data_IF_560548992696
#
_entry.id   IF_560548992696
#
_cell.length_a   1.000
_cell.length_b   1.000
_cell.length_c   1.000
_cell.angle_alpha   90.00
_cell.angle_beta   90.00
_cell.angle_gamma   90.00
#
_symmetry.space_group_name_H-M   'P 1'
#
loop_
_entity.id
_entity.type
_entity.pdbx_description
1 polymer ?
#
# COMPACT_ATOMS: atom_id res chain seq x y z
N UNK A 1 10.49 -14.96 -25.90
CA UNK A 1 8.96 -16.28 -26.29
C UNK A 1 8.09 -15.10 -25.39
N UNK A 2 7.04 -15.23 -26.50
CA UNK A 2 5.89 -14.82 -25.95
C UNK A 2 4.92 -15.15 -25.19
N UNK A 3 4.32 -14.33 -24.20
CA UNK A 3 2.95 -14.78 -23.76
C UNK A 3 2.35 -12.95 -23.82
N UNK A 4 1.66 -13.52 -24.69
CA UNK A 4 0.39 -12.24 -24.97
C UNK A 4 -0.95 -12.68 -24.63
N UNK A 5 -1.20 -12.04 -23.77
CA UNK A 5 -3.03 -12.63 -23.40
C UNK A 5 -3.72 -11.13 -23.32
N UNK A 6 -4.31 -10.71 -24.28
CA UNK A 6 -5.37 -9.72 -23.93
C UNK A 6 -6.30 -10.05 -22.87
N UNK A 7 -6.41 -9.19 -21.99
CA UNK A 7 -7.51 -9.07 -21.13
C UNK A 7 -9.08 -7.81 -21.45
N UNK A 8 -9.46 -8.67 -22.27
CA UNK A 8 -10.89 -8.05 -22.70
C UNK A 8 -11.44 -8.26 -20.96
N UNK A 9 -12.03 -7.17 -20.43
CA UNK A 9 -12.71 -7.34 -18.91
C UNK A 9 -13.67 -7.36 -19.04
N UNK A 10 -14.74 -8.45 -19.56
CA UNK A 10 -15.91 -8.59 -19.32
C UNK A 10 -16.09 -9.88 -19.34
N UNK A 11 -16.33 -10.37 -18.00
CA UNK A 11 -17.04 -12.08 -17.62
C UNK A 11 -16.17 -13.08 -17.79
N UNK A 12 -14.56 -13.34 -16.96
CA UNK A 12 -14.18 -14.20 -16.74
C UNK A 12 -15.05 -15.41 -15.75
N UNK A 13 -15.85 -16.19 -16.64
CA UNK A 13 -16.52 -16.64 -15.33
C UNK A 13 -15.18 -18.03 -15.59
N UNK A 14 -14.32 -17.91 -14.75
CA UNK A 14 -13.19 -19.29 -14.42
C UNK A 14 -13.73 -19.97 -13.54
N UNK A 15 -13.85 -21.65 -13.63
CA UNK A 15 -14.11 -22.48 -13.10
C UNK A 15 -13.65 -22.71 -11.89
N UNK A 16 -14.50 -22.90 -10.77
CA UNK A 16 -13.73 -23.43 -9.62
C UNK A 16 -13.63 -22.86 -8.19
N UNK A 17 -13.05 -21.27 -8.26
CA UNK A 17 -12.58 -20.44 -6.97
C UNK A 17 -13.42 -19.66 -7.33
N UNK A 18 -14.41 -18.76 -6.44
CA UNK A 18 -15.19 -17.80 -5.69
C UNK A 18 -14.11 -16.92 -5.06
N UNK A 19 -13.30 -16.19 -6.35
CA UNK A 19 -12.70 -14.84 -5.44
C UNK A 19 -13.90 -13.98 -6.06
N UNK A 20 -13.68 -14.17 -4.14
CA UNK A 20 -14.54 -12.34 -3.49
C UNK A 20 -13.98 -11.56 -3.71
N UNK A 21 -14.78 -11.09 -5.06
CA UNK A 21 -14.13 -9.67 -5.19
C UNK A 21 -15.28 -9.12 -3.80
N UNK A 22 -14.75 -8.36 -3.05
CA UNK A 22 -15.22 -7.60 -1.59
C UNK A 22 -15.67 -6.33 -2.86
N UNK A 23 -17.00 -6.24 -2.88
CA UNK A 23 -17.77 -5.13 -3.95
C UNK A 23 -18.24 -4.03 -3.31
N UNK A 24 -16.83 -3.70 -2.31
CA UNK A 24 -17.20 -2.52 -1.23
C UNK A 24 -16.70 -1.20 -2.33
N UNK A 25 -17.28 0.08 -2.95
CA UNK A 25 -17.38 1.30 -3.42
C UNK A 25 -15.97 1.37 -3.16
N UNK A 26 -15.34 1.40 -3.95
CA UNK A 26 -13.94 2.69 -3.63
C UNK A 26 -14.01 3.98 -4.32
N UNK A 27 -13.96 4.87 -3.37
CA UNK A 27 -14.60 6.14 -3.45
C UNK A 27 -13.48 6.78 -4.78
N UNK A 28 -12.22 5.99 -4.70
CA UNK A 28 -10.88 6.88 -5.60
C UNK A 28 -11.03 5.66 -7.06
N UNK A 29 -12.05 5.04 -7.33
CA UNK A 29 -12.27 4.07 -8.59
C UNK A 29 -12.43 4.79 -9.69
N UNK A 30 -12.82 6.42 -9.89
CA UNK A 30 -12.74 7.03 -10.28
C UNK A 30 -11.69 7.95 -11.31
N UNK A 31 -10.82 8.20 -10.42
CA UNK A 31 -9.66 8.91 -10.10
C UNK A 31 -8.61 7.68 -11.42
N UNK A 32 -9.11 6.68 -11.15
CA UNK A 32 -8.49 5.66 -12.44
C UNK A 32 -8.53 5.85 -13.74
N UNK A 33 -7.14 5.99 -13.86
CA UNK A 33 -7.19 5.70 -15.87
C UNK A 33 -6.82 4.72 -16.12
N UNK A 34 -7.00 4.18 -16.74
CA UNK A 34 -6.15 2.97 -17.22
C UNK A 34 -5.83 3.31 -18.83
N UNK A 35 -4.36 3.18 -19.01
CA UNK A 35 -3.70 3.34 -20.42
C UNK A 35 -3.62 1.96 -21.48
N UNK A 36 -4.53 1.70 -22.20
CA UNK A 36 -4.68 0.62 -23.24
C UNK A 36 -3.46 0.30 -23.72
N UNK A 37 -2.29 0.94 -23.96
CA UNK A 37 -0.78 0.75 -24.32
C UNK A 37 -0.50 -0.17 -23.49
N UNK A 38 0.38 -1.58 -24.20
CA UNK A 38 1.41 -1.73 -23.03
C UNK A 38 2.50 -1.06 -22.85
N UNK A 39 2.53 -1.04 -21.44
CA UNK A 39 3.81 -0.05 -21.31
C UNK A 39 4.80 -1.75 -20.81
N UNK A 40 6.01 -1.46 -21.50
CA UNK A 40 7.37 -2.31 -21.23
C UNK A 40 7.96 -1.81 -19.90
N UNK A 41 7.75 -2.93 -19.25
CA UNK A 41 8.74 -2.50 -17.89
C UNK A 41 10.06 -3.60 -17.92
N UNK A 42 10.98 -2.27 -17.64
CA UNK A 42 12.21 -2.62 -17.74
C UNK A 42 12.53 -3.74 -16.66
N UNK A 43 12.53 -5.32 -16.47
CA UNK A 43 12.69 -6.48 -15.43
C UNK A 43 14.19 -6.66 -15.33
N UNK A 44 14.84 -6.05 -15.72
CA UNK A 44 16.08 -6.61 -15.61
C UNK A 44 17.33 -6.07 -14.40
N UNK A 45 17.42 -6.98 -13.47
CA UNK A 45 18.04 -7.21 -12.20
C UNK A 45 18.89 -6.20 -12.15
N UNK A 46 19.68 -5.15 -12.92
CA UNK A 46 20.66 -4.48 -13.29
C UNK A 46 20.26 -3.01 -13.87
N UNK A 47 19.17 -3.13 -14.10
CA UNK A 47 18.24 -1.92 -14.54
C UNK A 47 18.71 -0.67 -13.36
N UNK A 48 18.57 0.46 -14.18
CA UNK A 48 18.87 1.73 -12.47
C UNK A 48 18.26 2.57 -12.69
N UNK A 49 17.61 3.20 -11.39
CA UNK A 49 16.26 3.47 -11.21
C UNK A 49 16.63 4.58 -10.00
N UNK A 50 16.04 5.51 -10.13
CA UNK A 50 16.70 6.40 -8.68
C UNK A 50 15.71 5.75 -7.64
N UNK A 51 14.85 4.71 -7.59
CA UNK A 51 14.75 4.07 -6.09
C UNK A 51 15.76 2.72 -5.94
N UNK A 52 16.71 2.85 -6.49
CA UNK A 52 17.43 1.67 -6.05
C UNK A 52 18.88 2.23 -5.58
N UNK A 53 19.46 1.42 -5.42
CA UNK A 53 20.83 1.73 -4.61
C UNK A 53 21.20 1.35 -3.42
N UNK A 54 22.53 1.72 -3.28
CA UNK A 54 23.18 2.18 -1.51
C UNK A 54 22.34 3.12 -1.25
N UNK A 55 22.27 3.44 0.05
CA UNK A 55 21.47 4.41 1.43
C UNK A 55 22.61 5.86 0.68
N UNK A 56 21.47 6.76 -0.04
CA UNK A 56 21.75 7.94 -0.04
C UNK A 56 20.78 9.16 -0.19
N UNK A 57 20.79 10.36 0.28
CA UNK A 57 19.99 11.27 0.14
C UNK A 57 19.27 11.58 -1.14
N UNK A 58 20.06 10.75 -2.03
CA UNK A 58 18.80 11.45 -3.13
C UNK A 58 17.63 10.16 -3.63
N UNK A 59 18.29 8.97 -3.18
CA UNK A 59 17.72 7.57 -3.31
C UNK A 59 16.24 7.72 -1.90
N UNK A 60 16.47 8.29 -0.72
CA UNK A 60 16.07 8.39 -0.03
C UNK A 60 14.47 9.81 -0.16
N UNK A 61 15.12 10.94 -1.02
CA UNK A 61 14.09 11.70 -1.63
C UNK A 61 13.24 11.56 -3.00
N UNK A 62 13.95 10.20 -3.61
CA UNK A 62 12.88 9.51 -4.43
C UNK A 62 12.21 8.71 -3.99
N UNK A 63 12.32 8.19 -2.77
CA UNK A 63 11.04 7.19 -1.94
C UNK A 63 10.38 8.09 -1.39
N UNK A 64 10.47 9.40 -0.45
CA UNK A 64 9.86 9.98 -0.36
C UNK A 64 8.58 10.50 -0.87
N UNK A 65 9.01 11.01 -1.79
CA UNK A 65 7.60 11.54 -2.95
C UNK A 65 6.88 10.71 -3.46
N UNK A 66 7.26 9.14 -3.11
CA UNK A 66 6.36 8.31 -3.87
C UNK A 66 5.11 7.83 -2.59
N UNK A 67 5.74 7.84 -1.53
CA UNK A 67 5.41 7.22 -0.24
C UNK A 67 5.13 7.97 0.66
N UNK A 68 5.37 9.40 0.96
CA UNK A 68 4.44 10.40 1.76
C UNK A 68 3.54 11.20 1.29
N UNK A 69 2.31 10.23 0.66
CA UNK A 69 1.00 10.61 0.17
C UNK A 69 0.14 11.33 1.68
N UNK A 70 -0.14 12.17 2.13
CA UNK A 70 -0.95 12.38 3.36
C UNK A 70 -2.72 11.68 3.20
N UNK A 71 -2.68 11.65 4.10
CA UNK A 71 -4.37 10.91 4.32
C UNK A 71 -5.58 12.09 3.73
N UNK A 72 -6.44 11.35 3.20
CA UNK A 72 -7.45 12.27 2.87
C UNK A 72 -9.00 12.04 3.15
N UNK A 73 -9.53 12.81 3.10
CA UNK A 73 -11.17 13.45 3.20
C UNK A 73 -11.80 12.49 3.08
N UNK A 74 -12.85 11.47 3.74
CA UNK A 74 -14.08 10.94 3.05
C UNK A 74 -15.00 11.23 3.82
N UNK A 75 -16.38 11.58 3.03
CA UNK A 75 -17.03 11.87 3.65
C UNK A 75 -18.29 10.80 4.61
N UNK A 76 -19.24 10.65 5.61
CA UNK A 76 -20.07 9.64 6.06
C UNK A 76 -20.18 8.62 4.88
N UNK A 77 -21.28 9.20 3.74
CA UNK A 77 -22.02 8.70 2.45
C UNK A 77 -20.86 7.83 1.90
N UNK A 78 -19.42 8.15 2.15
CA UNK A 78 -18.20 7.17 1.31
C UNK A 78 -17.86 6.12 1.94
N UNK A 79 -18.33 6.48 3.64
CA UNK A 79 -17.95 5.25 4.71
C UNK A 79 -18.75 4.35 4.34
N UNK A 80 -20.09 4.75 4.40
CA UNK A 80 -21.53 3.44 4.30
C UNK A 80 -20.89 3.14 2.86
N UNK A 81 -20.88 3.89 2.04
CA UNK A 81 -20.60 2.87 0.62
C UNK A 81 -19.59 1.88 0.75
N UNK A 82 -18.78 2.12 1.41
CA UNK A 82 -17.25 0.88 1.52
C UNK A 82 -17.75 0.11 2.53
N UNK A 83 -19.19 -0.04 3.65
CA UNK A 83 -19.04 -0.76 4.42
C UNK A 83 -17.74 -0.69 5.77
N UNK A 84 -17.75 0.87 5.89
CA UNK A 84 -16.62 0.75 6.92
C UNK A 84 -16.69 1.65 8.04
N UNK A 85 -18.34 2.09 8.50
CA UNK A 85 -18.88 3.02 9.55
C UNK A 85 -18.97 1.79 10.97
N UNK A 86 -18.90 0.96 10.55
CA UNK A 86 -18.78 0.02 12.10
C UNK A 86 -17.37 0.02 12.56
N UNK A 87 -16.20 -0.07 11.73
CA UNK A 87 -14.90 -0.18 11.96
C UNK A 87 -14.37 0.54 12.98
N UNK A 88 -13.72 0.14 14.29
CA UNK A 88 -13.05 1.48 15.16
C UNK A 88 -11.81 2.67 14.88
N UNK A 89 -11.69 1.70 13.59
CA UNK A 89 -10.45 2.83 12.63
C UNK A 89 -11.15 4.11 12.22
N UNK A 90 -12.27 4.00 12.19
CA UNK A 90 -12.81 5.20 11.26
C UNK A 90 -12.52 6.29 12.00
N UNK A 91 -11.40 7.03 12.03
CA UNK A 91 -11.16 7.68 12.89
C UNK A 91 -11.81 9.75 11.98
N UNK A 92 -12.77 10.40 13.05
CA UNK A 92 -12.95 11.70 12.48
C UNK A 92 -11.96 12.55 12.25
N UNK A 93 -12.19 14.15 12.08
CA UNK A 93 -11.54 15.26 11.44
C UNK A 93 -12.13 15.76 12.46
N UNK A 94 -11.33 16.39 13.17
CA UNK A 94 -12.08 17.72 14.66
C UNK A 94 -13.43 18.55 13.65
N UNK A 95 -14.06 18.84 14.31
CA UNK A 95 -14.88 19.95 13.34
C UNK A 95 -14.41 21.07 12.64
N UNK A 96 -13.73 21.75 13.53
CA UNK A 96 -12.97 22.88 13.82
C UNK A 96 -12.32 22.63 12.14
N UNK A 97 -12.03 21.54 11.90
CA UNK A 97 -11.01 21.33 10.67
C UNK A 97 -11.87 21.03 9.86
N UNK A 98 -13.40 20.93 9.50
CA UNK A 98 -14.22 20.75 8.71
C UNK A 98 -14.54 19.23 8.43
N UNK A 99 -14.58 18.55 9.45
CA UNK A 99 -15.56 16.99 9.98
C UNK A 99 -14.90 16.20 8.55
N UNK A 100 -16.37 15.27 8.64
CA UNK A 100 -15.81 14.13 7.83
C UNK A 100 -14.39 12.92 8.73
N UNK A 101 -14.02 11.79 8.02
CA UNK A 101 -12.90 10.49 8.10
C UNK A 101 -12.14 11.00 7.54
N UNK A 102 -11.08 10.10 8.36
CA UNK A 102 -9.58 10.09 7.81
C UNK A 102 -9.42 8.64 6.86
N UNK A 103 -9.19 8.63 5.37
CA UNK A 103 -8.86 7.41 4.64
C UNK A 103 -7.77 7.84 4.30
N UNK A 104 -7.04 6.48 3.88
CA UNK A 104 -5.91 6.41 2.59
C UNK A 104 -6.03 5.53 1.52
N UNK A 105 -4.75 5.58 0.58
CA UNK A 105 -4.81 4.86 -0.43
C UNK A 105 -4.31 3.78 -0.06
N UNK A 106 -4.29 2.33 -0.35
CA UNK A 106 -3.88 0.98 0.60
C UNK A 106 -2.06 1.10 -0.65
N UNK A 107 -2.11 1.53 -1.56
CA UNK A 107 -1.12 1.65 -2.46
C UNK A 107 0.22 2.25 -1.87
N UNK A 108 -0.38 3.24 -0.95
CA UNK A 108 0.99 4.10 -0.34
C UNK A 108 1.35 3.34 1.05
N UNK A 109 0.80 2.17 1.26
CA UNK A 109 0.76 1.62 2.33
C UNK A 109 1.86 0.80 2.18
N UNK A 110 1.37 0.17 1.32
CA UNK A 110 2.01 -0.96 -0.05
C UNK A 110 3.88 -0.26 0.05
N UNK A 111 3.53 0.38 -0.30
CA UNK A 111 5.01 1.20 -1.04
C UNK A 111 5.89 1.63 0.10
N UNK A 112 5.22 1.89 1.27
CA UNK A 112 5.71 2.70 2.35
C UNK A 112 6.24 1.12 3.29
N UNK A 113 5.46 0.10 3.15
CA UNK A 113 6.57 -0.91 3.63
C UNK A 113 7.30 -1.77 2.80
N UNK A 114 7.74 -1.53 1.53
CA UNK A 114 7.95 -1.91 0.75
C UNK A 114 9.43 -0.77 1.02
N UNK A 115 9.36 0.20 1.02
CA UNK A 115 10.74 1.01 1.30
C UNK A 115 11.08 1.01 2.72
N UNK A 116 10.53 0.37 3.72
CA UNK A 116 10.80 0.24 4.79
C UNK A 116 11.96 -1.67 5.30
N UNK A 117 11.55 -2.27 4.22
CA UNK A 117 12.13 -3.13 4.25
C UNK A 117 13.13 -3.26 2.70
N UNK A 118 13.36 -2.13 2.33
CA UNK A 118 14.84 -1.85 1.93
C UNK A 118 15.72 -0.82 2.41
N UNK A 119 15.10 -0.21 3.82
CA UNK A 119 15.79 0.38 4.60
C UNK A 119 16.25 -0.32 5.84
N UNK A 120 15.57 -1.56 5.92
CA UNK A 120 16.16 -2.86 6.99
C UNK A 120 17.42 -3.55 6.54
N UNK A 121 17.53 -3.74 5.15
CA UNK A 121 18.68 -4.11 4.62
C UNK A 121 19.80 -3.48 5.06
N UNK A 122 19.85 -2.20 5.51
CA UNK A 122 20.80 -1.37 5.72
C UNK A 122 21.18 -0.53 7.27
N UNK A 123 20.61 -2.01 8.40
CA UNK A 123 20.24 -0.45 9.32
C UNK A 123 21.41 0.13 10.26
N UNK A 124 23.14 -0.14 9.42
CA UNK A 124 23.78 1.02 9.77
C UNK A 124 23.54 2.63 9.66
N UNK A 125 22.66 2.48 8.58
CA UNK A 125 22.65 3.75 7.76
C UNK A 125 21.21 4.44 8.22
N UNK A 126 20.11 3.53 8.57
CA UNK A 126 18.92 3.87 9.29
C UNK A 126 18.06 3.96 10.54
N UNK A 127 18.85 3.20 11.21
CA UNK A 127 18.93 2.25 12.45
C UNK A 127 18.55 3.77 13.48
N UNK A 128 19.03 5.27 13.21
CA UNK A 128 18.89 6.38 13.82
C UNK A 128 18.05 7.77 12.97
N UNK A 129 18.15 7.28 12.19
CA UNK A 129 17.04 8.21 10.94
C UNK A 129 15.89 7.48 10.41
N UNK A 130 15.22 6.76 10.64
CA UNK A 130 14.08 6.00 10.60
C UNK A 130 13.45 5.96 11.69
N UNK A 131 12.03 5.90 11.78
CA UNK A 131 11.72 6.39 13.49
C UNK A 131 11.31 5.13 13.58
N UNK A 132 10.87 3.98 12.65
CA UNK A 132 9.63 2.57 12.53
C UNK A 132 11.35 1.89 12.79
N UNK A 133 12.25 2.08 13.30
CA UNK A 133 13.56 1.30 14.10
C UNK A 133 13.51 1.01 15.48
N UNK A 134 12.59 2.63 16.32
CA UNK A 134 12.82 2.35 17.33
C UNK A 134 11.08 1.81 17.73
N UNK A 135 10.37 1.55 16.99
CA UNK A 135 9.12 0.89 17.41
C UNK A 135 9.33 0.01 18.29
N UNK A 136 8.21 -0.69 18.89
CA UNK A 136 8.10 -1.74 19.25
C UNK A 136 8.70 -3.16 18.65
N UNK A 137 9.50 -3.67 19.33
CA UNK A 137 10.19 -5.27 17.97
C UNK A 137 8.71 -5.63 17.55
N UNK A 138 7.73 -5.84 18.37
CA UNK A 138 6.54 -6.54 17.17
C UNK A 138 6.28 -5.57 16.35
N UNK A 139 6.18 -4.19 16.11
CA UNK A 139 5.67 -3.43 15.36
C UNK A 139 6.66 -3.69 14.15
N UNK A 140 8.10 -3.54 14.58
CA UNK A 140 9.44 -3.89 13.88
C UNK A 140 8.98 -4.79 12.56
N UNK A 141 8.83 -5.58 13.17
CA UNK A 141 8.26 -7.03 12.39
C UNK A 141 7.43 -7.60 11.99
N UNK A 142 6.05 -6.63 12.30
CA UNK A 142 5.14 -6.54 10.94
C UNK A 142 5.72 -6.14 10.07
N UNK A 143 6.26 -5.13 10.03
CA UNK A 143 6.46 -4.85 8.66
C UNK A 143 7.59 -5.06 7.67
N UNK A 144 8.53 -6.08 8.02
CA UNK A 144 9.27 -6.79 7.50
C UNK A 144 9.04 -8.65 7.70
N UNK A 145 7.74 -9.19 7.53
CA UNK A 145 7.00 -10.34 7.45
C UNK A 145 6.93 -11.41 8.83
N UNK A 146 6.74 -10.87 9.90
CA UNK A 146 6.04 -11.75 11.13
C UNK A 146 4.13 -11.11 10.97
N UNK A 147 3.61 -11.87 10.85
CA UNK A 147 2.09 -11.50 11.28
C UNK A 147 1.61 -12.59 12.17
N UNK A 148 0.88 -11.49 13.35
CA UNK A 148 0.60 -11.99 14.56
C UNK A 148 -0.33 -12.75 14.91
N UNK A 149 -0.51 -14.05 13.76
CA UNK A 149 -1.03 -15.23 13.68
C UNK A 149 -0.76 -16.47 14.30
N UNK A 150 1.03 -16.11 14.29
CA UNK A 150 1.30 -17.42 15.50
C UNK A 150 1.03 -17.53 16.87
N UNK A 151 0.01 -18.10 17.28
CA UNK A 151 -0.58 -18.23 18.56
C UNK A 151 -1.75 -19.09 18.46
N UNK A 152 -2.69 -19.56 17.69
CA UNK A 152 -4.17 -20.39 17.43
C UNK A 152 -3.53 -21.58 17.10
N UNK A 153 -2.84 -22.34 18.16
CA UNK A 153 -2.88 -23.53 17.70
C UNK A 153 -3.82 -24.42 18.68
N UNK A 154 -4.86 -24.47 18.35
CA UNK A 154 -6.28 -25.08 18.87
C UNK A 154 -5.33 -26.56 19.41
N UNK A 155 -5.10 -26.80 20.94
CA UNK A 155 -5.09 -28.26 21.38
C UNK A 155 -6.65 -28.83 21.02
#
# INVERSE_FOLDING_TARGET
>A
MLIASRMNVDKVRDEGHDLYYHHGAAPAREALRYEDAPTRINGSLDFQSAYRGPPSAEVDAAWANIVEVGTMRLSFQELEEMDATHRASAIQFPESKGGGYMGDLEVFHELHCVNFIRQYTYPEYYKDKVNSFSDDPTVLRMHVGESHLAGSARA
#
